data_IF_921738401985
#
_entry.id   IF_921738401985
#
_cell.length_a   1.000
_cell.length_b   1.000
_cell.length_c   1.000
_cell.angle_alpha   90.00
_cell.angle_beta   90.00
_cell.angle_gamma   90.00
#
_symmetry.space_group_name_H-M   'P 1'
#
loop_
_entity.id
_entity.type
_entity.pdbx_description
1 polymer ?
#
# COMPACT_ATOMS: atom_id res chain seq x y z
N UNK A 1 -3.10 -6.25 41.14
CA UNK A 1 -2.81 -6.74 40.12
C UNK A 1 -2.15 -5.44 39.30
N UNK A 2 -0.89 -5.76 38.47
CA UNK A 2 -0.08 -5.04 37.99
C UNK A 2 -0.92 -3.68 36.76
N UNK A 3 -0.96 -2.41 37.01
CA UNK A 3 -1.68 -1.41 36.33
C UNK A 3 -1.43 -1.48 34.70
N UNK A 4 -1.88 -1.01 34.34
CA UNK A 4 -2.10 -1.10 32.27
C UNK A 4 -0.67 -0.33 32.18
N UNK A 5 -0.15 0.66 32.90
CA UNK A 5 1.50 1.08 32.16
C UNK A 5 2.19 0.17 32.99
N UNK A 6 2.40 -0.91 34.27
CA UNK A 6 3.57 -1.78 34.57
C UNK A 6 3.31 -2.89 33.20
N UNK A 7 1.92 -3.28 32.74
CA UNK A 7 2.29 -4.02 31.85
C UNK A 7 2.93 -3.55 30.05
N UNK A 8 2.75 -2.33 30.15
CA UNK A 8 3.51 -2.28 29.03
C UNK A 8 4.91 -1.84 29.40
N UNK A 9 5.28 -1.39 30.67
CA UNK A 9 6.86 -1.53 31.35
C UNK A 9 7.74 -2.45 31.16
N UNK A 10 6.95 -3.68 31.67
CA UNK A 10 7.33 -5.30 31.86
C UNK A 10 7.75 -5.77 29.97
N UNK A 11 6.52 -5.27 29.08
CA UNK A 11 6.58 -5.46 27.75
C UNK A 11 7.67 -5.07 26.77
N UNK A 12 8.17 -3.76 27.19
CA UNK A 12 8.74 -3.25 26.56
C UNK A 12 10.13 -3.35 27.20
N UNK A 13 10.67 -3.52 28.22
CA UNK A 13 12.02 -4.27 28.71
C UNK A 13 11.96 -5.37 28.30
N UNK A 14 11.22 -6.74 28.01
CA UNK A 14 11.30 -7.98 27.37
C UNK A 14 11.68 -7.76 25.74
N UNK A 15 11.46 -7.00 25.10
CA UNK A 15 11.36 -6.66 23.57
C UNK A 15 12.50 -6.01 23.66
N UNK A 16 13.32 -5.37 24.52
CA UNK A 16 14.59 -4.62 24.88
C UNK A 16 15.52 -5.47 25.35
N UNK A 17 15.45 -6.33 25.50
CA UNK A 17 16.19 -7.51 26.27
C UNK A 17 17.07 -6.87 27.69
N UNK A 18 15.81 -6.53 28.22
CA UNK A 18 16.40 -6.11 29.62
C UNK A 18 17.07 -4.71 30.05
N UNK A 19 17.12 -3.91 28.74
CA UNK A 19 17.81 -2.64 29.02
C UNK A 19 16.36 -1.53 28.47
N UNK A 20 16.46 0.02 29.06
CA UNK A 20 15.01 0.57 28.57
C UNK A 20 15.50 0.84 26.84
N UNK A 21 14.35 0.97 26.31
CA UNK A 21 14.73 1.31 24.55
C UNK A 21 14.69 2.49 24.20
N UNK A 22 15.73 2.86 23.52
CA UNK A 22 16.25 4.04 22.89
C UNK A 22 14.69 4.86 22.57
N UNK A 23 15.06 6.22 22.67
CA UNK A 23 14.00 6.96 22.74
C UNK A 23 12.93 6.69 21.51
N UNK A 24 14.22 6.36 19.97
CA UNK A 24 13.29 6.41 19.29
C UNK A 24 12.66 4.65 18.61
N UNK A 25 13.08 3.94 19.57
CA UNK A 25 12.25 2.47 19.76
C UNK A 25 11.38 2.55 19.98
N UNK A 26 11.30 2.81 21.59
CA UNK A 26 10.52 3.55 22.73
C UNK A 26 8.94 3.83 21.49
N UNK A 27 9.61 5.33 20.70
CA UNK A 27 8.29 5.84 20.14
C UNK A 27 7.74 5.12 18.73
N UNK A 28 8.64 4.27 18.50
CA UNK A 28 8.09 3.30 17.02
C UNK A 28 7.36 2.01 17.82
N UNK A 29 7.72 1.56 18.74
CA UNK A 29 7.01 0.70 19.63
C UNK A 29 5.80 1.00 20.14
N UNK A 30 5.31 2.26 20.79
CA UNK A 30 3.88 3.05 20.89
C UNK A 30 3.27 3.34 20.01
N UNK A 31 4.22 3.45 18.63
CA UNK A 31 2.85 4.03 17.25
C UNK A 31 2.84 2.82 16.57
N UNK A 32 3.41 1.55 16.74
CA UNK A 32 3.08 0.63 15.62
C UNK A 32 2.73 -0.99 16.84
N UNK A 33 3.04 -1.00 17.93
CA UNK A 33 3.11 -2.05 18.24
C UNK A 33 1.85 -2.30 19.53
N UNK A 34 1.79 -0.97 20.68
CA UNK A 34 0.39 -0.76 21.09
C UNK A 34 -0.84 -0.83 20.58
N UNK A 35 -1.99 -1.20 20.95
CA UNK A 35 -3.37 -1.38 20.38
C UNK A 35 -3.90 0.21 20.47
N UNK A 36 -4.23 1.03 18.93
CA UNK A 36 -4.42 1.98 19.11
C UNK A 36 -5.75 2.37 19.31
N UNK A 37 -6.94 3.35 19.72
CA UNK A 37 -8.18 3.63 19.69
C UNK A 37 -8.70 3.48 18.51
N UNK A 38 -8.11 4.19 17.64
CA UNK A 38 -8.16 4.39 16.15
C UNK A 38 -7.13 4.19 15.24
N UNK A 39 -7.46 3.17 14.17
CA UNK A 39 -6.94 2.43 13.04
C UNK A 39 -6.06 4.04 12.45
N UNK A 40 -5.26 3.73 12.00
CA UNK A 40 -4.26 4.62 11.00
C UNK A 40 -4.69 4.31 9.73
N UNK A 41 -4.37 5.04 8.94
CA UNK A 41 -4.74 5.28 7.07
C UNK A 41 -4.15 4.08 6.75
N UNK A 42 -4.49 2.80 5.78
CA UNK A 42 -4.07 2.03 5.37
C UNK A 42 -3.03 2.50 4.37
N UNK A 43 -1.47 2.49 4.71
CA UNK A 43 -0.63 2.12 4.03
C UNK A 43 -0.29 1.69 2.69
N UNK A 44 0.52 1.75 1.38
CA UNK A 44 0.18 1.31 0.32
C UNK A 44 1.77 1.05 0.00
N UNK A 45 2.46 0.06 -0.57
CA UNK A 45 3.41 -0.66 -1.09
C UNK A 45 3.78 -0.56 -2.38
N UNK A 46 4.62 0.28 -2.78
CA UNK A 46 4.77 0.48 -4.19
C UNK A 46 5.75 -0.84 -4.90
N UNK A 47 6.10 -1.42 -5.82
CA UNK A 47 7.28 -2.54 -6.35
C UNK A 47 7.13 -2.56 -7.60
N UNK A 48 8.40 -2.83 -7.49
CA UNK A 48 8.78 -3.03 -9.47
C UNK A 48 9.22 -4.47 -9.39
N UNK A 49 8.43 -4.84 -10.67
CA UNK A 49 9.24 -6.46 -11.14
C UNK A 49 10.28 -6.45 -11.74
N UNK A 50 10.47 -7.60 -12.12
CA UNK A 50 11.97 -7.91 -12.49
C UNK A 50 12.36 -7.10 -13.79
N UNK A 51 11.34 -6.80 -14.60
CA UNK A 51 11.32 -5.59 -15.94
C UNK A 51 10.12 -4.61 -15.45
N UNK A 52 10.79 -3.32 -15.37
CA UNK A 52 9.41 -2.50 -15.08
C UNK A 52 9.90 -1.40 -16.26
N UNK A 53 9.11 -0.64 -17.31
CA UNK A 53 9.05 0.37 -18.46
C UNK A 53 8.91 1.60 -17.31
N UNK A 54 9.22 2.64 -18.26
CA UNK A 54 9.65 3.71 -17.71
C UNK A 54 8.57 4.44 -17.27
N UNK A 55 7.44 3.96 -18.51
CA UNK A 55 5.77 4.60 -18.18
C UNK A 55 5.09 3.56 -16.85
N UNK A 56 5.26 2.75 -16.96
CA UNK A 56 5.04 1.83 -15.30
C UNK A 56 6.05 2.73 -14.52
N UNK A 57 6.92 2.94 -14.39
CA UNK A 57 7.74 3.22 -13.15
C UNK A 57 6.97 4.51 -13.16
N UNK A 58 6.77 5.66 -13.61
CA UNK A 58 5.87 6.71 -13.41
C UNK A 58 4.60 6.54 -12.86
N UNK A 59 3.77 5.55 -13.28
CA UNK A 59 2.54 5.42 -12.94
C UNK A 59 2.92 5.07 -11.64
N UNK A 60 3.66 4.10 -10.99
CA UNK A 60 4.06 3.86 -9.50
C UNK A 60 4.67 5.34 -8.73
N UNK A 61 5.11 6.13 -9.35
CA UNK A 61 5.27 7.70 -9.30
C UNK A 61 4.20 8.33 -8.74
N UNK A 62 3.06 8.87 -9.72
CA UNK A 62 2.16 9.03 -9.90
C UNK A 62 1.37 8.59 -8.26
N UNK A 63 0.73 7.15 -8.00
CA UNK A 63 0.25 6.27 -7.03
C UNK A 63 0.58 7.15 -6.10
N UNK A 64 2.34 6.88 -5.98
CA UNK A 64 2.90 7.00 -4.26
C UNK A 64 2.42 9.14 -4.50
N UNK A 65 2.10 10.00 -5.19
CA UNK A 65 2.14 11.24 -4.70
C UNK A 65 1.04 11.06 -4.69
N UNK A 66 -0.08 10.65 -5.34
CA UNK A 66 -1.98 10.29 -4.99
C UNK A 66 -1.79 9.94 -3.37
N UNK A 67 -1.03 8.74 -3.04
CA UNK A 67 -1.00 8.23 -1.78
C UNK A 67 -0.61 9.12 -0.65
N UNK A 68 0.35 9.74 -1.01
CA UNK A 68 1.08 10.64 -0.19
C UNK A 68 0.52 11.12 1.57
N UNK A 69 1.30 11.19 2.47
CA UNK A 69 2.56 10.33 3.11
C UNK A 69 2.49 8.85 3.02
N UNK A 70 1.69 8.24 2.77
CA UNK A 70 1.12 6.71 3.47
C UNK A 70 1.47 6.09 2.20
N UNK A 71 1.97 6.39 0.85
CA UNK A 71 3.24 5.90 0.09
C UNK A 71 4.19 5.09 -0.37
N UNK A 72 5.00 3.97 0.08
CA UNK A 72 6.44 3.81 0.46
C UNK A 72 6.52 2.98 -1.22
N UNK A 73 7.33 3.86 -2.22
CA UNK A 73 7.99 3.31 -3.41
C UNK A 73 9.70 2.20 -3.29
N UNK A 74 9.45 1.05 -3.10
CA UNK A 74 10.69 0.85 -3.11
C UNK A 74 11.85 0.61 -4.25
N UNK A 75 12.67 1.08 -4.30
CA UNK A 75 13.84 1.42 -5.56
C UNK A 75 14.05 0.14 -6.46
N UNK A 76 14.22 -0.71 -5.37
CA UNK A 76 14.66 -2.70 -6.23
C UNK A 76 13.84 -2.93 -7.05
N UNK A 77 14.62 -3.68 -8.18
CA UNK A 77 13.14 -4.51 -8.38
C UNK A 77 13.35 -5.82 -7.95
N UNK A 78 12.11 -6.59 -8.06
CA UNK A 78 11.81 -7.60 -7.25
C UNK A 78 11.51 -8.40 -8.27
N UNK A 79 11.77 -10.00 -7.65
CA UNK A 79 11.61 -11.30 -8.38
C UNK A 79 10.51 -11.94 -7.82
N UNK A 80 9.04 -11.00 -8.44
CA UNK A 80 7.86 -11.03 -7.86
C UNK A 80 6.83 -11.53 -9.31
N UNK A 81 6.25 -13.34 -9.11
CA UNK A 81 5.26 -13.42 -10.19
C UNK A 81 3.57 -13.54 -9.26
N UNK A 82 2.73 -12.07 -9.28
CA UNK A 82 1.97 -12.29 -8.39
C UNK A 82 1.20 -13.29 -7.78
N UNK A 83 0.51 -14.58 -8.95
CA UNK A 83 -0.35 -15.59 -9.02
C UNK A 83 0.31 -16.70 -8.92
N UNK A 84 1.87 -16.96 -8.89
CA UNK A 84 2.89 -17.65 -8.11
C UNK A 84 2.35 -17.92 -6.67
N UNK A 85 2.73 -18.85 -5.96
CA UNK A 85 2.59 -19.56 -4.61
C UNK A 85 3.85 -18.64 -3.60
N UNK A 86 4.91 -18.76 -4.49
CA UNK A 86 6.02 -18.17 -4.17
C UNK A 86 6.14 -16.25 -4.44
N UNK A 87 5.42 -16.00 -5.32
CA UNK A 87 4.84 -14.72 -5.80
C UNK A 87 4.23 -14.05 -4.37
N UNK A 88 3.57 -14.83 -4.38
CA UNK A 88 2.25 -14.21 -2.98
C UNK A 88 2.86 -14.47 -1.83
N UNK A 89 4.05 -14.91 -1.39
CA UNK A 89 4.62 -15.28 -0.07
C UNK A 89 5.60 -13.78 -0.03
N UNK A 90 5.75 -14.17 -0.73
CA UNK A 90 6.90 -12.67 -1.09
C UNK A 90 6.31 -11.11 -0.94
N UNK A 91 5.16 -11.22 -1.63
CA UNK A 91 4.26 -10.03 -1.63
C UNK A 91 3.57 -9.98 0.23
N UNK A 92 3.10 -10.93 0.60
CA UNK A 92 2.94 -10.79 1.99
C UNK A 92 4.09 -10.85 3.58
N UNK A 93 4.95 -11.10 2.66
CA UNK A 93 6.84 -10.63 3.26
C UNK A 93 6.68 -9.27 3.23
N UNK A 94 6.93 -8.79 2.45
CA UNK A 94 7.20 -7.29 2.51
C UNK A 94 6.00 -6.37 2.63
N UNK A 95 5.06 -6.63 2.40
CA UNK A 95 4.05 -5.64 2.76
C UNK A 95 3.64 -6.02 4.54
N UNK A 96 4.18 -7.01 5.32
CA UNK A 96 4.04 -7.01 6.44
C UNK A 96 5.31 -6.52 7.20
N UNK A 97 6.36 -6.18 6.46
CA UNK A 97 7.58 -6.12 6.99
C UNK A 97 7.90 -4.62 6.65
N UNK A 98 7.03 -3.98 5.59
CA UNK A 98 6.82 -2.30 5.68
C UNK A 98 5.43 -1.51 6.23
N UNK A 99 4.79 -2.53 7.09
CA UNK A 99 3.66 -2.55 7.40
C UNK A 99 2.67 -1.37 6.71
N UNK A 100 2.05 -2.53 5.64
CA UNK A 100 1.16 -1.97 4.23
C UNK A 100 0.73 -2.70 4.38
N UNK A 101 -1.08 -2.73 4.01
CA UNK A 101 -1.99 -3.25 3.90
C UNK A 101 -2.37 -3.41 2.30
N UNK A 102 -2.04 -2.33 1.84
CA UNK A 102 -2.14 -2.32 0.03
C UNK A 102 -0.85 -2.53 -0.60
N UNK A 103 -0.70 -2.87 -1.97
CA UNK A 103 0.45 -2.83 -2.83
C UNK A 103 -0.47 -3.10 -4.13
N UNK A 104 1.12 -2.18 -4.82
CA UNK A 104 0.78 -2.14 -6.03
C UNK A 104 2.37 -2.79 -7.02
N UNK A 105 2.29 -3.61 -7.67
CA UNK A 105 3.51 -4.19 -8.25
C UNK A 105 3.28 -3.85 -10.02
N UNK A 106 4.25 -3.33 -10.68
CA UNK A 106 4.15 -3.07 -11.89
C UNK A 106 5.29 -3.80 -12.50
N UNK A 107 4.61 -4.94 -13.35
CA UNK A 107 6.00 -5.59 -14.39
C UNK A 107 5.79 -5.12 -16.06
N UNK A 108 6.49 -5.34 -16.48
CA UNK A 108 6.39 -5.45 -18.34
C UNK A 108 6.96 -6.83 -18.54
N UNK A 109 5.98 -6.99 -19.54
CA UNK A 109 6.66 -8.96 -20.14
C UNK A 109 6.06 -8.77 -21.60
N UNK A 110 6.80 -9.21 -22.74
CA UNK A 110 5.77 -9.33 -23.62
C UNK A 110 4.82 -9.99 -24.10
N UNK A 111 4.39 -10.91 -23.19
CA UNK A 111 3.34 -11.51 -23.22
C UNK A 111 2.08 -10.16 -22.17
N UNK A 112 2.51 -9.67 -21.01
CA UNK A 112 1.34 -8.98 -20.40
C UNK A 112 2.99 -7.56 -20.19
N UNK A 113 2.60 -6.83 -21.50
CA UNK A 113 3.14 -4.95 -21.56
C UNK A 113 2.32 -4.34 -20.52
N UNK A 114 3.05 -3.86 -19.57
CA UNK A 114 2.97 -1.96 -19.09
C UNK A 114 1.70 -2.72 -17.89
N UNK A 115 2.34 -4.06 -17.64
CA UNK A 115 1.25 -4.40 -15.99
C UNK A 115 1.44 -4.27 -14.80
N UNK A 116 0.05 -3.58 -14.65
CA UNK A 116 0.04 -3.39 -13.32
C UNK A 116 -0.76 -4.17 -12.03
N UNK A 117 -0.28 -5.24 -11.09
CA UNK A 117 -1.34 -5.77 -10.32
C UNK A 117 -1.13 -4.76 -8.74
N UNK A 118 -3.03 -4.70 -8.57
CA UNK A 118 -2.92 -4.47 -7.21
C UNK A 118 -3.65 -5.05 -6.11
N UNK A 119 -3.30 -5.08 -5.33
CA UNK A 119 -4.24 -6.08 -4.57
C UNK A 119 -3.54 -5.22 -2.66
N UNK A 120 -4.37 -6.49 -1.83
CA UNK A 120 -4.86 -5.70 -0.66
C UNK A 120 -4.42 -6.98 0.61
N UNK A 121 -4.18 -6.67 2.04
CA UNK A 121 -3.68 -8.31 2.51
C UNK A 121 -4.35 -7.33 3.88
N UNK A 122 -5.05 -8.76 4.42
CA UNK A 122 -5.70 -8.60 5.60
C UNK A 122 -5.00 -9.70 6.97
N UNK A 123 -4.34 -9.28 7.48
CA UNK A 123 -4.15 -10.51 8.75
C UNK A 123 -2.74 -11.19 8.10
N UNK A 124 -1.98 -10.83 7.25
CA UNK A 124 -0.62 -11.11 6.87
C UNK A 124 -0.65 -11.75 5.60
N UNK A 125 -2.49 -11.71 5.36
CA UNK A 125 -2.35 -12.64 3.82
C UNK A 125 -2.79 -11.96 3.00
N UNK A 126 -2.64 -12.30 1.40
CA UNK A 126 -3.35 -11.50 0.60
C UNK A 126 -5.12 -11.86 0.39
N UNK A 127 -5.48 -10.92 0.22
CA UNK A 127 -7.11 -10.99 0.23
C UNK A 127 -7.86 -10.73 -0.75
N UNK A 128 -7.32 -10.14 -1.85
CA UNK A 128 -7.89 -9.75 -2.97
C UNK A 128 -6.77 -9.23 -3.79
N UNK A 129 -6.57 -9.40 -5.46
CA UNK A 129 -5.29 -9.22 -6.01
C UNK A 129 -6.01 -8.47 -7.57
N UNK A 130 -6.10 -7.84 -7.91
CA UNK A 130 -6.30 -7.26 -9.90
C UNK A 130 -5.31 -7.04 -10.24
N UNK A 131 -5.36 -6.98 -11.88
CA UNK A 131 -4.48 -7.71 -12.41
C UNK A 131 -4.59 -6.49 -13.75
N UNK A 132 -4.09 -5.35 -14.21
CA UNK A 132 -4.78 -4.14 -15.18
C UNK A 132 -3.43 -4.05 -16.10
N UNK A 133 -3.72 -4.17 -17.07
CA UNK A 133 -3.33 -3.73 -18.19
C UNK A 133 -3.09 -2.17 -18.40
N UNK A 134 -2.00 -1.51 -18.74
CA UNK A 134 -1.92 0.06 -19.10
C UNK A 134 -1.89 0.68 -20.33
N UNK A 135 -2.88 1.42 -20.77
CA UNK A 135 -2.84 0.97 -22.67
C UNK A 135 -2.40 2.34 -22.33
N UNK A 136 -2.92 3.35 -22.18
CA UNK A 136 -2.70 4.67 -22.11
C UNK A 136 -2.20 5.25 -20.97
N UNK A 137 -1.42 6.14 -20.86
CA UNK A 137 -0.94 6.70 -19.68
C UNK A 137 -0.46 7.91 -20.03
N UNK A 138 -0.58 9.12 -19.07
CA UNK A 138 -0.62 10.20 -18.42
C UNK A 138 0.04 10.86 -17.63
N UNK A 139 1.10 10.96 -17.06
CA UNK A 139 1.63 11.68 -16.14
C UNK A 139 0.74 13.02 -15.29
N UNK A 140 0.75 13.29 -13.79
CA UNK A 140 0.43 14.07 -13.07
C UNK A 140 0.87 15.46 -13.89
N UNK A 141 1.94 14.93 -14.01
CA UNK A 141 3.75 16.09 -14.22
C UNK A 141 2.63 16.73 -16.01
N UNK A 142 1.96 15.96 -16.42
CA UNK A 142 1.94 16.78 -18.12
C UNK A 142 0.88 17.44 -17.71
N UNK A 143 -0.23 17.72 -17.23
CA UNK A 143 -1.24 18.65 -16.66
C UNK A 143 -0.65 19.79 -16.06
N UNK A 144 -0.22 20.50 -16.97
CA UNK A 144 0.13 22.10 -16.50
C UNK A 144 -1.51 22.68 -15.97
N UNK A 145 -0.85 23.78 -14.94
CA UNK A 145 -1.44 24.35 -14.46
C UNK A 145 -2.63 24.17 -13.62
N UNK A 146 -2.36 22.65 -13.38
CA UNK A 146 -3.44 21.91 -12.41
C UNK A 146 -3.06 22.68 -10.71
N UNK A 147 -3.95 22.87 -9.58
CA UNK A 147 -3.35 22.97 -8.34
C UNK A 147 -2.66 21.40 -7.49
N UNK A 148 -1.44 22.03 -7.32
CA UNK A 148 -1.02 20.61 -6.44
C UNK A 148 -1.76 20.42 -6.13
N UNK A 149 -1.92 18.52 -5.62
CA UNK A 149 -3.11 18.07 -4.48
C UNK A 149 -2.46 18.72 -2.92
N UNK A 150 -2.62 18.59 -1.85
CA UNK A 150 -2.53 19.32 -0.58
C UNK A 150 -2.38 17.22 0.19
N UNK A 151 -1.48 17.52 1.01
CA UNK A 151 -1.25 16.62 1.69
C UNK A 151 -2.21 16.02 2.66
N UNK A 152 -2.99 14.70 2.33
CA UNK A 152 -3.65 14.34 3.56
C UNK A 152 -5.37 14.68 2.64
N UNK A 153 -5.44 15.15 2.03
CA UNK A 153 -6.64 15.27 1.13
C UNK A 153 -7.49 14.14 0.30
N UNK A 154 -8.30 14.12 0.51
CA UNK A 154 -9.33 12.42 -0.50
C UNK A 154 -9.51 13.10 -1.90
N UNK A 155 -9.38 12.43 -2.93
CA UNK A 155 -9.47 12.31 -3.90
C UNK A 155 -11.10 12.10 -4.28
N UNK A 156 -11.93 12.85 -4.76
CA UNK A 156 -13.31 12.00 -5.18
C UNK A 156 -12.64 11.51 -6.66
N UNK A 157 -13.54 10.26 -6.51
CA UNK A 157 -13.18 9.37 -7.74
C UNK A 157 -14.40 9.14 -8.34
N UNK A 158 -14.69 9.31 -9.68
CA UNK A 158 -16.00 9.05 -10.42
C UNK A 158 -16.02 7.99 -11.35
N UNK A 159 -17.10 6.41 -10.84
CA UNK A 159 -16.99 5.51 -11.93
C UNK A 159 -18.00 5.78 -12.53
N UNK A 160 -17.69 5.49 -13.96
CA UNK A 160 -18.99 6.12 -14.87
C UNK A 160 -19.07 4.43 -15.73
N UNK A 161 -20.58 4.42 -16.03
CA UNK A 161 -20.95 3.23 -16.74
C UNK A 161 -21.33 2.24 -15.99
N UNK A 162 -22.56 1.39 -16.75
CA UNK A 162 -23.16 0.36 -15.96
C UNK A 162 -22.37 -0.85 -15.52
N UNK A 163 -21.57 -1.31 -15.95
CA UNK A 163 -20.69 -2.64 -15.42
C UNK A 163 -19.96 -2.37 -14.15
N UNK A 164 -19.60 -0.89 -13.54
CA UNK A 164 -19.72 -0.66 -12.58
C UNK A 164 -20.25 -1.19 -11.40
N UNK A 165 -21.54 -1.32 -11.89
CA UNK A 165 -22.87 -1.24 -10.82
C UNK A 165 -23.29 -2.39 -10.88
N UNK A 166 -23.57 -3.32 -12.14
CA UNK A 166 -23.78 -4.62 -13.04
C UNK A 166 -22.90 -5.62 -12.55
N UNK A 167 -21.63 -5.80 -12.47
CA UNK A 167 -20.81 -6.55 -12.52
C UNK A 167 -20.18 -6.55 -10.88
N UNK A 168 -20.03 -8.09 -10.41
CA UNK A 168 -19.39 -8.26 -9.10
C UNK A 168 -17.37 -7.98 -9.07
N UNK A 169 -17.03 -8.38 -9.93
CA UNK A 169 -15.75 -8.05 -10.46
C UNK A 169 -15.43 -6.87 -10.18
N UNK A 170 -16.21 -5.68 -11.21
CA UNK A 170 -15.88 -3.97 -11.44
C UNK A 170 -15.87 -3.69 -9.93
N UNK A 171 -17.02 -3.65 -9.11
CA UNK A 171 -17.27 -3.78 -7.55
C UNK A 171 -16.50 -3.82 -7.00
N UNK A 172 -15.18 -4.48 -6.66
CA UNK A 172 -14.59 -5.38 -6.26
C UNK A 172 -12.93 -4.64 -6.63
N UNK A 173 -12.71 -4.07 -8.23
CA UNK A 173 -11.91 -3.43 -8.80
C UNK A 173 -12.18 -1.88 -8.11
N UNK A 174 -13.10 -1.25 -8.33
CA UNK A 174 -13.58 0.03 -7.74
C UNK A 174 -13.34 0.13 -5.98
N UNK A 175 -13.48 -0.90 -5.71
CA UNK A 175 -13.17 -0.80 -3.99
C UNK A 175 -11.67 -0.71 -3.60
N UNK A 176 -10.89 -1.73 -4.37
CA UNK A 176 -9.82 -1.60 -4.04
C UNK A 176 -9.11 -0.70 -4.40
N UNK A 177 -9.58 0.13 -5.79
CA UNK A 177 -9.08 1.54 -6.60
C UNK A 177 -9.16 2.33 -5.35
N UNK A 178 -10.62 2.28 -4.55
CA UNK A 178 -10.61 3.93 -3.73
C UNK A 178 -10.34 3.08 -2.87
N UNK A 179 -10.10 2.28 -1.98
CA UNK A 179 -8.72 1.93 -0.94
C UNK A 179 -7.38 2.73 -1.09
N UNK A 180 -6.77 2.05 -2.36
CA UNK A 180 -5.47 2.38 -2.94
C UNK A 180 -5.07 4.15 -2.91
N UNK A 181 -6.20 4.66 -3.59
CA UNK A 181 -6.52 6.32 -3.82
C UNK A 181 -6.83 6.80 -2.45
N UNK A 182 -7.24 6.33 -2.05
CA UNK A 182 -8.36 6.99 -0.67
C UNK A 182 -7.23 6.97 0.36
N UNK A 183 -7.16 8.26 1.35
CA UNK A 183 -7.02 8.41 2.79
C UNK A 183 -7.90 8.28 3.27
N UNK A 184 -8.33 6.81 3.92
CA UNK A 184 -9.19 7.00 4.73
C UNK A 184 -8.67 6.84 6.35
N UNK A 185 -9.00 8.04 7.23
CA UNK A 185 -9.05 8.30 7.99
C UNK A 185 -10.45 8.08 9.04
N UNK A 186 -10.59 6.76 9.41
CA UNK A 186 -12.05 6.99 10.15
C UNK A 186 -12.39 7.62 11.03
N UNK A 187 -12.86 8.78 11.37
CA UNK A 187 -13.44 9.41 12.02
C UNK A 187 -14.23 8.97 12.89
#
# INVERSE_FOLDING_TARGET
APTEQQRKQSRLKQLAGGKAPKARVSRYLKNHVDAQLVEGAKSALLLKGIRCSDNMHAVLKDIRMMKSPYGKLLTKNNIIIPFADEGQQSLEFLTTKNDCSLFALASHNKKRPNNLCIGRTFDRKILDIAELGVMRYKSLGDYAGTPKKRLGSKPMMLFVGDRWQLKSEYKRLQNLLEELISLFLLK
#
